data_IF_370987845815
#
_entry.id   IF_370987845815
#
_cell.length_a   1.000
_cell.length_b   1.000
_cell.length_c   1.000
_cell.angle_alpha   90.00
_cell.angle_beta   90.00
_cell.angle_gamma   90.00
#
_symmetry.space_group_name_H-M   'P 1'
#
loop_
_entity.id
_entity.type
_entity.pdbx_description
1 polymer ?
#
# COMPACT_ATOMS: atom_id res chain seq x y z
N UNK A 1 -3.47 -61.16 -65.57
CA UNK A 1 -4.63 -61.20 -64.31
C UNK A 1 -4.31 -60.85 -63.03
N UNK A 2 -5.72 -59.91 -62.67
CA UNK A 2 -5.85 -59.00 -61.26
C UNK A 2 -5.31 -60.00 -60.07
N UNK A 3 -4.83 -59.16 -59.18
CA UNK A 3 -5.01 -59.03 -57.68
C UNK A 3 -4.35 -58.17 -57.06
N UNK A 4 -5.40 -56.72 -56.31
CA UNK A 4 -6.07 -57.14 -54.98
C UNK A 4 -5.14 -56.56 -54.34
N UNK A 5 -5.26 -55.16 -53.70
CA UNK A 5 -5.77 -54.30 -52.84
C UNK A 5 -4.45 -54.55 -51.17
N UNK A 6 -4.13 -53.41 -51.09
CA UNK A 6 -3.74 -52.96 -49.31
C UNK A 6 -3.95 -51.60 -49.49
N UNK A 7 -5.03 -50.85 -49.29
CA UNK A 7 -5.37 -49.54 -48.76
C UNK A 7 -4.94 -49.46 -47.29
N UNK A 8 -3.85 -48.62 -46.94
CA UNK A 8 -3.43 -48.39 -46.08
C UNK A 8 -4.04 -47.49 -45.23
N UNK A 9 -4.66 -47.49 -44.49
CA UNK A 9 -5.51 -47.19 -43.23
C UNK A 9 -4.65 -46.35 -42.20
N UNK A 10 -4.18 -44.91 -42.60
CA UNK A 10 -3.27 -44.44 -41.78
C UNK A 10 -4.23 -44.03 -40.88
N UNK A 11 -4.13 -44.56 -39.21
CA UNK A 11 -4.82 -43.78 -38.29
C UNK A 11 -4.10 -42.88 -37.59
N UNK A 12 -4.27 -41.58 -38.22
CA UNK A 12 -3.84 -40.37 -37.85
C UNK A 12 -4.77 -39.87 -36.21
N UNK A 13 -4.12 -40.24 -35.45
CA UNK A 13 -4.34 -40.12 -34.07
C UNK A 13 -3.69 -38.57 -33.55
N UNK A 14 -4.90 -37.53 -33.70
CA UNK A 14 -4.27 -36.58 -33.78
C UNK A 14 -4.40 -36.16 -31.84
N UNK A 15 -3.12 -35.24 -31.38
CA UNK A 15 -3.08 -35.35 -29.99
C UNK A 15 -4.09 -33.92 -30.06
N UNK A 16 -4.95 -34.37 -28.93
CA UNK A 16 -5.60 -33.51 -28.28
C UNK A 16 -5.00 -32.17 -27.93
N UNK A 17 -4.86 -31.23 -28.63
CA UNK A 17 -4.60 -29.86 -27.39
C UNK A 17 -5.65 -29.60 -26.47
N UNK A 18 -5.56 -30.27 -25.50
CA UNK A 18 -6.16 -29.45 -24.19
C UNK A 18 -5.74 -28.64 -23.84
N UNK A 19 -6.21 -27.39 -24.34
CA UNK A 19 -6.57 -25.93 -23.53
C UNK A 19 -6.67 -26.37 -22.26
N UNK A 20 -5.61 -26.16 -21.80
CA UNK A 20 -4.81 -25.69 -20.35
C UNK A 20 -5.77 -23.92 -20.60
N UNK A 21 -6.88 -23.75 -20.58
CA UNK A 21 -6.94 -21.95 -20.24
C UNK A 21 -6.05 -21.65 -18.94
N UNK A 22 -4.91 -21.98 -18.76
CA UNK A 22 -4.14 -20.65 -17.90
C UNK A 22 -4.63 -19.52 -17.98
N UNK A 23 -5.38 -19.17 -16.76
CA UNK A 23 -6.03 -18.01 -16.71
C UNK A 23 -4.51 -17.72 -16.61
N UNK A 24 -4.51 -15.98 -17.69
CA UNK A 24 -3.36 -15.44 -17.54
C UNK A 24 -3.32 -15.03 -15.97
N UNK A 25 -2.32 -14.97 -15.19
CA UNK A 25 -2.53 -13.71 -13.97
C UNK A 25 -2.67 -12.66 -14.20
N UNK A 26 -3.43 -11.81 -14.31
CA UNK A 26 -3.80 -10.45 -14.54
C UNK A 26 -2.41 -9.57 -14.16
N UNK A 27 -1.27 -9.25 -14.51
CA UNK A 27 -0.09 -8.48 -13.53
C UNK A 27 -0.88 -7.82 -12.34
N UNK A 28 -0.63 -8.55 -10.65
CA UNK A 28 -1.35 -8.05 -9.49
C UNK A 28 -1.06 -6.72 -9.63
N UNK A 29 -2.09 -5.52 -10.20
CA UNK A 29 -2.40 -4.02 -10.07
C UNK A 29 -3.19 -4.09 -8.88
N UNK A 30 -2.22 -2.97 -8.13
CA UNK A 30 -2.62 -2.43 -6.83
C UNK A 30 -4.21 -2.10 -7.10
N UNK A 31 -5.04 -2.22 -6.36
CA UNK A 31 -6.82 -2.49 -6.19
C UNK A 31 -6.37 -0.66 -5.81
N UNK A 32 -6.01 0.19 -5.42
CA UNK A 32 -5.89 1.29 -4.48
C UNK A 32 -5.59 2.47 -5.41
N UNK A 33 -4.63 1.94 -6.44
CA UNK A 33 -4.31 2.33 -7.87
C UNK A 33 -5.20 2.61 -8.45
N UNK A 34 -5.83 1.74 -8.72
CA UNK A 34 -7.01 1.64 -10.41
C UNK A 34 -8.08 2.32 -9.76
N UNK A 35 -8.43 2.25 -8.63
CA UNK A 35 -9.42 3.40 -7.49
C UNK A 35 -9.16 4.66 -7.72
N UNK A 36 -7.65 5.32 -7.54
CA UNK A 36 -7.12 6.65 -8.09
C UNK A 36 -7.47 7.04 -9.03
N UNK A 37 -6.77 6.53 -9.67
CA UNK A 37 -7.25 6.37 -11.52
C UNK A 37 -8.05 6.45 -11.96
N UNK A 38 -9.41 5.82 -11.40
CA UNK A 38 -10.46 6.08 -11.43
C UNK A 38 -11.37 7.35 -11.20
N UNK A 39 -10.61 7.68 -9.52
CA UNK A 39 -11.43 8.96 -8.84
C UNK A 39 -10.56 10.00 -9.81
N UNK A 40 -9.78 9.92 -10.53
CA UNK A 40 -9.29 11.43 -11.23
C UNK A 40 -10.15 11.35 -12.44
N UNK A 41 -10.59 10.25 -12.80
CA UNK A 41 -11.97 10.42 -14.05
C UNK A 41 -12.94 11.14 -13.44
N UNK A 42 -13.27 10.42 -12.36
CA UNK A 42 -14.78 11.05 -11.65
C UNK A 42 -14.48 12.79 -11.35
N UNK A 43 -13.57 12.81 -10.29
CA UNK A 43 -13.19 14.26 -10.56
C UNK A 43 -13.43 15.34 -11.54
N UNK A 44 -12.52 15.11 -12.69
CA UNK A 44 -12.90 15.75 -13.67
C UNK A 44 -14.12 16.07 -14.35
N UNK A 45 -14.95 14.87 -14.49
CA UNK A 45 -16.15 14.65 -14.58
C UNK A 45 -17.33 16.09 -13.21
N UNK A 46 -17.09 16.03 -12.01
CA UNK A 46 -17.96 16.43 -11.48
C UNK A 46 -16.86 17.54 -11.03
N UNK A 47 -16.24 18.05 -12.22
CA UNK A 47 -15.06 19.14 -12.39
C UNK A 47 -15.02 20.05 -10.66
N UNK A 48 -14.72 18.85 -9.89
CA UNK A 48 -13.60 19.06 -8.92
C UNK A 48 -12.60 19.46 -8.63
N UNK A 49 -11.92 20.46 -8.47
CA UNK A 49 -10.71 20.61 -8.68
C UNK A 49 -9.96 20.73 -7.67
N UNK A 50 -10.22 20.47 -6.41
CA UNK A 50 -9.61 20.33 -5.51
C UNK A 50 -9.35 19.10 -5.02
N UNK A 51 -10.24 18.25 -5.16
CA UNK A 51 -9.95 16.46 -5.07
C UNK A 51 -9.26 16.26 -6.41
N UNK A 52 -9.38 16.69 -7.50
CA UNK A 52 -8.44 16.26 -8.74
C UNK A 52 -7.01 16.48 -8.49
N UNK A 53 -6.87 18.39 -7.81
CA UNK A 53 -5.24 17.78 -7.10
C UNK A 53 -4.70 17.10 -6.84
N UNK A 54 -5.39 16.69 -5.52
CA UNK A 54 -5.06 15.99 -4.40
C UNK A 54 -5.06 14.43 -5.15
N UNK A 55 -5.42 14.08 -5.73
CA UNK A 55 -5.06 12.80 -7.05
C UNK A 55 -4.30 12.51 -8.07
N UNK A 56 -4.42 13.78 -8.15
CA UNK A 56 -3.19 13.67 -9.15
C UNK A 56 -2.17 13.68 -8.57
N UNK A 57 -1.89 14.48 -7.69
CA UNK A 57 -0.48 14.61 -6.87
C UNK A 57 -0.25 12.98 -6.45
N UNK A 58 -0.78 12.56 -5.58
CA UNK A 58 -0.71 10.89 -5.22
C UNK A 58 0.17 10.60 -6.63
N UNK A 59 -0.93 10.58 -7.68
CA UNK A 59 0.38 9.66 -8.74
C UNK A 59 1.09 10.60 -9.24
N UNK A 60 1.52 11.72 -9.22
CA UNK A 60 3.03 12.35 -9.51
C UNK A 60 4.10 12.06 -8.20
N UNK A 61 3.42 11.75 -7.34
CA UNK A 61 4.18 11.53 -5.83
C UNK A 61 4.67 10.01 -6.19
N UNK A 62 3.89 8.99 -6.93
CA UNK A 62 4.19 7.59 -7.03
C UNK A 62 5.33 7.71 -8.47
N UNK A 63 4.62 8.28 -9.60
CA UNK A 63 5.64 8.30 -10.36
C UNK A 63 7.11 9.35 -10.09
N UNK A 64 7.23 9.89 -9.09
CA UNK A 64 8.53 9.98 -8.86
C UNK A 64 9.29 8.85 -7.45
N UNK A 65 8.74 8.09 -6.43
CA UNK A 65 9.05 6.59 -6.33
C UNK A 65 9.68 6.37 -6.94
N UNK A 66 8.56 5.92 -8.44
CA UNK A 66 9.57 4.85 -9.37
C UNK A 66 10.91 5.23 -9.66
N UNK A 67 10.55 6.85 -10.16
CA UNK A 67 11.80 7.20 -10.44
C UNK A 67 13.52 7.32 -9.28
N UNK A 68 12.62 7.01 -8.29
CA UNK A 68 13.88 7.18 -7.37
C UNK A 68 14.72 5.59 -6.67
N UNK A 69 15.87 5.94 -6.05
CA UNK A 69 16.62 5.09 -5.23
C UNK A 69 15.84 4.31 -4.57
N UNK A 70 14.84 4.61 -4.43
CA UNK A 70 14.24 3.96 -3.45
C UNK A 70 12.25 3.49 -3.90
N UNK A 71 12.95 3.18 -5.12
CA UNK A 71 11.60 2.54 -6.18
C UNK A 71 11.56 0.97 -5.25
N UNK A 72 10.15 0.86 -5.43
CA UNK A 72 9.99 -0.17 -4.68
C UNK A 72 10.09 -1.19 -5.65
N UNK A 73 10.26 -2.97 -5.48
CA UNK A 73 10.09 -3.96 -6.88
C UNK A 73 8.64 -3.85 -7.16
N UNK A 74 7.84 -3.84 -6.32
CA UNK A 74 6.30 -3.72 -7.12
C UNK A 74 5.44 -2.63 -6.16
N UNK A 75 4.39 -2.24 -7.14
CA UNK A 75 3.53 -0.87 -6.70
C UNK A 75 2.81 -1.73 -5.74
N UNK A 76 2.56 -2.19 -4.57
CA UNK A 76 1.37 -2.56 -3.79
C UNK A 76 0.67 -1.28 -3.71
N UNK A 77 -0.55 -2.00 -2.82
CA UNK A 77 -1.35 -0.89 -1.73
C UNK A 77 -0.65 -0.07 -0.84
N UNK A 78 0.28 -1.19 0.12
CA UNK A 78 0.51 -0.81 0.90
C UNK A 78 1.89 0.46 0.72
N UNK A 79 2.79 0.27 -0.38
CA UNK A 79 3.08 1.32 -0.70
C UNK A 79 2.20 2.51 -1.21
N UNK A 80 1.77 2.50 -1.66
CA UNK A 80 0.92 3.86 -1.76
C UNK A 80 0.38 4.42 -0.53
N UNK A 81 0.01 4.07 0.17
CA UNK A 81 -0.46 4.18 1.36
C UNK A 81 0.52 4.79 2.11
N UNK A 82 1.84 4.32 1.73
CA UNK A 82 2.65 5.00 2.87
C UNK A 82 2.91 6.03 2.36
N UNK A 83 3.21 5.96 1.14
CA UNK A 83 3.00 7.77 0.34
C UNK A 83 2.21 8.44 0.53
N UNK A 84 1.04 8.07 0.54
CA UNK A 84 -0.32 9.02 0.94
C UNK A 84 -0.23 9.38 2.50
N UNK A 85 0.85 8.89 3.51
CA UNK A 85 0.74 9.09 4.71
C UNK A 85 2.21 10.04 4.77
N UNK A 86 3.24 10.22 3.90
CA UNK A 86 3.80 11.23 3.67
C UNK A 86 3.23 12.44 2.94
N UNK A 87 2.65 12.14 2.31
CA UNK A 87 2.14 13.57 1.71
C UNK A 87 1.13 14.52 2.79
N UNK A 88 0.48 13.19 3.51
CA UNK A 88 0.10 13.96 4.36
C UNK A 88 0.83 14.70 5.96
N UNK A 89 1.97 13.87 6.01
CA UNK A 89 2.77 14.91 7.11
C UNK A 89 3.09 16.00 6.57
N UNK A 90 3.39 15.94 5.57
CA UNK A 90 4.33 17.22 4.84
C UNK A 90 2.91 18.57 4.90
N UNK A 91 2.26 17.76 4.57
CA UNK A 91 0.49 19.18 4.36
C UNK A 91 0.55 19.47 5.97
N UNK A 92 0.78 18.87 7.06
CA UNK A 92 0.22 19.06 8.70
C UNK A 92 1.58 20.22 8.85
N UNK A 93 2.92 19.74 8.48
CA UNK A 93 3.77 20.79 8.40
C UNK A 93 3.77 21.84 7.77
N UNK A 94 3.27 21.91 6.54
CA UNK A 94 2.50 23.21 6.03
C UNK A 94 1.58 24.14 6.88
N UNK A 95 1.07 23.46 7.68
CA UNK A 95 -0.17 23.62 8.35
C UNK A 95 0.10 24.71 9.44
N UNK A 96 0.91 23.78 10.12
CA UNK A 96 1.81 24.76 11.03
C UNK A 96 2.15 25.93 10.94
N UNK A 97 3.27 25.72 9.79
CA UNK A 97 3.82 26.98 9.27
C UNK A 97 3.02 27.78 8.99
N UNK A 98 1.99 27.73 8.06
CA UNK A 98 0.80 28.42 7.46
C UNK A 98 -0.10 29.74 8.64
N UNK A 99 -0.27 28.48 9.62
CA UNK A 99 -0.95 29.11 11.07
C UNK A 99 -0.03 30.29 11.92
N UNK A 100 1.54 29.82 11.88
CA UNK A 100 2.39 30.71 12.74
C UNK A 100 2.24 31.98 12.11
N UNK A 101 2.46 31.85 10.30
CA UNK A 101 2.49 32.94 9.36
C UNK A 101 1.33 33.81 9.48
N UNK A 102 0.08 33.62 10.25
CA UNK A 102 -1.15 34.60 10.08
C UNK A 102 -2.24 33.93 8.90
N UNK A 103 -1.41 32.98 8.12
CA UNK A 103 -1.78 32.52 6.68
C UNK A 103 -3.29 31.26 7.14
N UNK A 104 -4.68 31.83 7.54
CA UNK A 104 -5.40 30.95 7.89
C UNK A 104 -6.33 30.12 6.76
N UNK A 105 -6.21 30.80 5.84
CA UNK A 105 -7.02 30.09 4.57
C UNK A 105 -6.11 29.27 3.64
N UNK A 106 -4.64 29.50 4.03
CA UNK A 106 -3.76 28.39 3.57
C UNK A 106 -3.73 27.21 4.12
N UNK A 107 -4.06 27.55 5.66
CA UNK A 107 -3.98 26.54 6.46
C UNK A 107 -4.97 25.41 5.98
N UNK A 108 -6.37 26.24 5.98
CA UNK A 108 -7.84 25.69 5.79
C UNK A 108 -7.59 24.79 4.60
N UNK A 109 -7.01 25.31 3.54
CA UNK A 109 -7.01 24.65 2.49
C UNK A 109 -5.89 23.19 2.37
N UNK A 110 -4.87 23.38 3.12
CA UNK A 110 -3.94 22.25 3.44
C UNK A 110 -4.69 21.14 4.06
N UNK A 111 -5.85 21.78 5.14
CA UNK A 111 -6.51 20.77 6.07
C UNK A 111 -7.43 19.99 4.92
N UNK A 112 -8.49 20.56 3.91
CA UNK A 112 -9.07 19.90 3.19
C UNK A 112 -8.16 18.87 2.31
N UNK A 113 -7.21 19.07 1.87
CA UNK A 113 -6.29 18.06 1.13
C UNK A 113 -6.07 16.88 1.99
N UNK A 114 -5.64 17.07 3.11
CA UNK A 114 -5.67 15.94 3.99
C UNK A 114 -6.80 15.41 4.69
N UNK A 115 -7.84 15.97 4.23
CA UNK A 115 -9.17 15.06 4.37
C UNK A 115 -9.41 14.19 3.22
N UNK A 116 -9.00 15.00 2.07
CA UNK A 116 -9.14 13.99 1.17
C UNK A 116 -8.52 12.71 0.53
N UNK A 117 -7.07 12.83 1.36
CA UNK A 117 -5.83 11.97 1.07
C UNK A 117 -6.24 10.78 2.02
N UNK A 118 -6.97 11.23 3.32
CA UNK A 118 -7.44 10.32 4.47
C UNK A 118 -8.11 9.36 4.13
N UNK A 119 -9.24 9.51 3.03
CA UNK A 119 -10.38 8.55 2.19
C UNK A 119 -9.78 7.23 1.74
N UNK A 120 -8.08 7.44 1.66
CA UNK A 120 -7.24 6.42 0.54
C UNK A 120 -7.08 5.56 1.34
N UNK A 121 -6.72 5.81 2.77
CA UNK A 121 -5.52 5.05 3.89
C UNK A 121 -6.81 4.08 4.77
N UNK A 122 -6.49 3.07 5.36
CA UNK A 122 -7.01 2.20 6.31
C UNK A 122 -7.20 3.28 7.61
N UNK A 123 -8.00 2.67 8.49
CA UNK A 123 -8.18 3.37 9.95
C UNK A 123 -6.75 2.73 10.39
N UNK A 124 -6.08 3.76 10.75
CA UNK A 124 -4.82 3.36 11.62
C UNK A 124 -5.24 2.94 13.18
N UNK A 125 -4.27 2.16 13.74
CA UNK A 125 -4.31 1.38 14.60
C UNK A 125 -4.53 2.48 16.09
N UNK A 126 -4.84 2.56 16.62
CA UNK A 126 -5.34 3.66 18.18
C UNK A 126 -3.67 2.92 18.69
N UNK A 127 -3.20 4.08 19.70
CA UNK A 127 -1.89 3.93 20.22
C UNK A 127 -2.43 2.96 21.38
N UNK A 128 -3.48 2.56 22.00
CA UNK A 128 -3.89 0.75 22.41
C UNK A 128 -4.14 0.10 21.84
N UNK A 129 -4.02 0.03 20.26
CA UNK A 129 -4.26 -1.05 19.76
C UNK A 129 -2.80 -2.03 19.50
N UNK A 130 -1.76 -0.43 19.39
CA UNK A 130 -0.45 -0.63 19.12
C UNK A 130 0.12 -1.37 20.29
N UNK A 131 -0.26 -0.65 21.45
CA UNK A 131 0.41 -1.25 22.93
C UNK A 131 0.10 -2.47 23.12
N UNK A 132 -1.33 -3.11 22.42
CA UNK A 132 -2.07 -4.58 23.27
C UNK A 132 -1.16 -5.71 22.04
N UNK A 133 -0.96 -4.96 20.45
CA UNK A 133 0.08 -5.80 19.85
C UNK A 133 1.46 -5.95 19.92
N UNK A 134 2.03 -5.03 20.50
CA UNK A 134 3.31 -5.36 21.23
C UNK A 134 3.41 -6.14 22.27
N UNK A 135 2.82 -5.91 23.55
CA UNK A 135 2.47 -6.55 24.60
C UNK A 135 2.14 -7.97 24.16
N UNK A 136 1.78 -8.22 23.46
CA UNK A 136 1.35 -9.72 22.32
C UNK A 136 2.89 -10.66 22.05
N UNK A 137 3.10 -9.70 21.33
CA UNK A 137 4.52 -10.33 20.82
C UNK A 137 5.53 -10.45 21.49
N UNK A 138 5.53 -9.61 22.56
CA UNK A 138 6.29 -9.80 23.77
C UNK A 138 6.47 -11.18 24.64
N UNK A 139 4.80 -11.15 24.79
CA UNK A 139 4.91 -12.91 25.33
C UNK A 139 5.02 -13.70 24.71
N UNK A 140 4.61 -13.59 23.39
CA UNK A 140 4.85 -15.11 22.52
C UNK A 140 5.97 -15.32 21.90
N UNK A 141 6.74 -14.05 22.36
CA UNK A 141 8.61 -14.09 22.06
C UNK A 141 9.13 -14.08 23.30
N UNK A 142 9.07 -14.46 24.38
CA UNK A 142 9.40 -14.52 25.78
C UNK A 142 10.66 -13.20 26.01
N UNK A 143 10.28 -12.19 25.25
CA UNK A 143 11.09 -10.97 25.30
C UNK A 143 11.05 -10.57 27.02
N UNK A 144 12.22 -10.33 27.43
CA UNK A 144 12.55 -9.58 28.91
C UNK A 144 13.25 -8.27 29.09
N UNK A 145 13.54 -7.61 28.40
CA UNK A 145 13.99 -6.64 28.14
C UNK A 145 14.56 -5.34 27.14
N UNK A 146 14.80 -4.78 26.83
CA UNK A 146 15.84 -3.65 25.19
C UNK A 146 16.50 -4.69 25.17
N UNK A 147 17.22 -5.55 25.22
CA UNK A 147 17.78 -6.41 24.48
C UNK A 147 17.09 -7.13 23.20
N UNK A 148 16.06 -7.52 23.62
CA UNK A 148 15.27 -8.24 22.65
C UNK A 148 13.94 -7.69 21.64
N UNK A 149 14.34 -6.16 21.69
CA UNK A 149 13.67 -5.13 20.82
C UNK A 149 14.09 -5.75 19.72
N UNK A 150 15.39 -6.52 19.10
CA UNK A 150 15.30 -6.98 17.75
C UNK A 150 14.49 -7.68 17.21
N UNK A 151 13.81 -9.07 18.29
CA UNK A 151 13.52 -10.12 18.33
C UNK A 151 11.81 -9.61 17.65
N UNK A 152 11.41 -8.62 18.48
CA UNK A 152 10.27 -8.23 18.55
C UNK A 152 9.65 -7.27 17.63
N UNK A 153 10.78 -6.25 17.19
CA UNK A 153 11.18 -5.54 16.14
C UNK A 153 10.17 -6.60 14.67
N UNK A 154 11.18 -7.76 14.22
CA UNK A 154 10.84 -8.44 13.48
C UNK A 154 9.69 -9.35 13.62
N UNK A 155 8.72 -9.62 13.94
CA UNK A 155 7.81 -10.05 14.72
C UNK A 155 6.86 -8.53 14.37
N UNK A 156 6.67 -7.76 14.57
CA UNK A 156 5.92 -6.58 14.25
C UNK A 156 5.85 -6.26 12.64
N UNK A 157 7.26 -6.41 12.67
CA UNK A 157 7.22 -6.12 10.77
C UNK A 157 6.43 -6.36 9.98
N UNK A 158 5.83 -7.49 10.15
CA UNK A 158 4.69 -7.52 9.11
C UNK A 158 3.28 -7.15 8.80
N UNK A 159 3.47 -6.26 10.10
CA UNK A 159 1.81 -5.01 10.25
C UNK A 159 2.16 -4.05 9.02
N UNK A 160 1.49 -4.23 8.62
CA UNK A 160 1.12 -3.33 7.36
C UNK A 160 1.36 -1.63 8.19
N UNK A 161 2.40 -1.50 7.47
CA UNK A 161 2.89 0.05 7.51
C UNK A 161 1.69 1.17 7.14
N UNK A 162 0.81 0.83 6.87
CA UNK A 162 -0.19 1.72 6.41
C UNK A 162 -0.96 1.99 7.75
N UNK A 163 -1.37 1.04 8.84
CA UNK A 163 -2.32 0.70 9.84
C UNK A 163 -1.07 1.09 10.72
N UNK A 164 -0.06 0.90 11.14
CA UNK A 164 0.93 0.64 12.04
C UNK A 164 2.33 1.65 11.70
N UNK A 165 2.33 3.04 11.65
CA UNK A 165 3.73 3.31 11.26
C UNK A 165 4.57 2.82 11.78
N UNK A 166 5.63 2.64 11.55
CA UNK A 166 7.23 1.94 11.83
C UNK A 166 7.44 2.65 13.17
N UNK A 167 7.94 3.95 13.28
CA UNK A 167 8.12 4.86 14.13
C UNK A 167 7.39 4.73 15.34
N UNK A 168 6.06 4.41 15.28
CA UNK A 168 4.84 4.54 16.10
C UNK A 168 5.51 3.12 17.15
N UNK A 169 5.11 2.37 16.28
CA UNK A 169 5.21 0.78 16.97
C UNK A 169 6.47 0.69 17.39
N UNK A 170 7.81 1.22 16.88
CA UNK A 170 9.34 1.06 17.33
C UNK A 170 8.98 2.04 18.50
N UNK A 171 8.84 2.94 18.59
CA UNK A 171 8.59 4.02 20.05
C UNK A 171 7.97 3.03 21.12
N UNK A 172 6.69 2.72 20.63
CA UNK A 172 5.60 1.99 21.74
C UNK A 172 6.70 0.31 22.29
N UNK A 173 7.22 -0.34 21.50
CA UNK A 173 8.15 -1.13 21.87
C UNK A 173 8.79 -0.79 22.86
N UNK A 174 9.94 0.48 22.46
CA UNK A 174 11.03 0.99 23.41
C UNK A 174 10.66 0.85 24.95
N UNK A 175 9.07 1.62 24.44
CA UNK A 175 8.50 1.93 26.21
C UNK A 175 8.32 0.77 26.99
N UNK A 176 7.28 -0.12 26.53
CA UNK A 176 6.83 -1.54 26.89
C UNK A 176 8.32 -2.43 27.00
N UNK A 177 8.80 -2.81 26.59
CA UNK A 177 10.50 -3.26 27.28
C UNK A 177 11.59 -2.39 27.83
N UNK A 178 11.47 -1.48 28.18
CA UNK A 178 11.96 -0.66 29.32
C UNK A 178 11.23 -0.44 30.59
N UNK A 179 9.77 -1.04 30.29
CA UNK A 179 8.94 -1.37 31.67
C UNK A 179 8.91 -2.53 32.25
N UNK A 180 9.62 -3.13 31.69
CA UNK A 180 10.02 -4.74 31.76
C UNK A 180 11.18 -5.20 32.66
#
# INVERSE_FOLDING_TARGET
MFARTSTFTRSFTQPRFTSALSRAATPATSALLVRIKGDVKDAMRAKDKERLAVVKGILSDLIYLEKSPQAPEKVTDSVIQVLIQKSIKKREESIANYKAAGRAEQADQEQREINVLTVYLPKAMTEQEIEDEVRRVVQEQGATGPKDMGKVMRELGALDPAKAPKKAVSDMVKKVLASL
#
